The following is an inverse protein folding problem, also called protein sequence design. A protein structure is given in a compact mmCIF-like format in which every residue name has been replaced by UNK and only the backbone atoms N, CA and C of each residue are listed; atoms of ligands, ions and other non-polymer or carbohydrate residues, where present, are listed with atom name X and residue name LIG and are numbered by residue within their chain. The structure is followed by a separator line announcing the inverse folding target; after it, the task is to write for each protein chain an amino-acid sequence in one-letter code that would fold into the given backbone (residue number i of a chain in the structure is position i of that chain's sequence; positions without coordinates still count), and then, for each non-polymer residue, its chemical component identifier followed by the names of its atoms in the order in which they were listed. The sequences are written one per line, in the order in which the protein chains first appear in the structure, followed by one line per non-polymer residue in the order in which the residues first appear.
data_IF_090132721157
#
_entry.id   IF_090132721157
#
_cell.length_a   1.000
_cell.length_b   1.000
_cell.length_c   1.000
_cell.angle_alpha   90.00
_cell.angle_beta   90.00
_cell.angle_gamma   90.00
#
_symmetry.space_group_name_H-M   'P 1'
#
loop_
_entity.id
_entity.type
_entity.pdbx_description
1 polymer ?
#
# COMPACT_ATOMS: atom_id res chain seq x y z
N UNK A 1 -2.45 10.47 -22.19
CA UNK A 1 -3.92 9.95 -21.47
C UNK A 1 -4.27 10.92 -20.31
N UNK A 2 -4.76 11.29 -20.14
CA UNK A 2 -5.13 12.14 -18.64
C UNK A 2 -5.83 10.97 -17.93
N UNK A 3 -5.33 11.19 -16.90
CA UNK A 3 -5.90 9.83 -15.35
C UNK A 3 -6.98 10.91 -14.60
N UNK A 4 -7.82 10.10 -14.28
CA UNK A 4 -8.75 11.28 -13.22
C UNK A 4 -8.75 10.29 -11.74
N UNK A 5 -8.07 11.40 -10.68
CA UNK A 5 -8.08 10.76 -9.36
C UNK A 5 -9.13 10.79 -8.58
N UNK A 6 -10.19 9.85 -7.70
CA UNK A 6 -10.98 9.87 -6.77
C UNK A 6 -10.10 11.33 -5.93
N UNK A 7 -11.30 11.88 -5.95
CA UNK A 7 -11.02 13.19 -4.84
C UNK A 7 -11.40 13.14 -3.23
N UNK A 8 -10.30 13.30 -2.66
CA UNK A 8 -10.38 13.28 -1.22
C UNK A 8 -11.20 14.88 -0.56
N UNK A 9 -12.21 14.55 -0.08
CA UNK A 9 -12.94 15.39 1.02
C UNK A 9 -11.70 16.16 1.90
N UNK A 10 -11.61 17.50 1.86
CA UNK A 10 -11.17 18.24 2.39
C UNK A 10 -12.17 19.01 3.72
N UNK A 11 -11.57 18.50 5.04
CA UNK A 11 -12.27 19.14 6.32
C UNK A 11 -11.65 20.29 6.71
N UNK A 12 -12.55 21.03 7.67
CA UNK A 12 -11.33 22.20 8.63
C UNK A 12 -10.94 21.91 9.64
N UNK A 13 -10.66 20.53 9.90
CA UNK A 13 -10.24 20.30 10.98
C UNK A 13 -8.74 21.18 11.17
N UNK A 14 -8.59 21.88 12.84
CA UNK A 14 -7.53 22.33 12.82
C UNK A 14 -6.80 21.96 14.15
N UNK A 15 -5.57 21.56 14.53
CA UNK A 15 -5.27 21.49 15.77
C UNK A 15 -4.44 22.78 16.33
N UNK A 16 -4.25 22.87 17.48
CA UNK A 16 -3.20 23.65 17.58
C UNK A 16 -1.91 22.67 18.88
N UNK A 17 -1.20 23.39 18.00
CA UNK A 17 0.39 22.55 18.83
C UNK A 17 1.18 23.66 18.77
N UNK A 18 1.29 23.67 20.38
CA UNK A 18 2.24 24.57 21.25
C UNK A 18 2.24 26.13 20.49
N UNK A 19 0.87 26.79 20.59
CA UNK A 19 0.17 27.88 19.97
C UNK A 19 0.29 28.16 18.60
N UNK A 20 0.29 27.19 17.32
CA UNK A 20 0.67 27.27 16.18
C UNK A 20 -1.17 26.30 15.55
N UNK A 21 -1.51 26.92 14.67
CA UNK A 21 -2.34 25.97 13.81
C UNK A 21 -1.96 25.13 12.92
N UNK A 22 -2.47 23.86 12.94
CA UNK A 22 -2.12 23.15 12.21
C UNK A 22 -3.10 22.62 11.53
N UNK A 23 -3.34 23.05 10.06
CA UNK A 23 -4.55 22.56 9.48
C UNK A 23 -4.37 20.72 9.41
N UNK A 24 -5.48 20.25 9.44
CA UNK A 24 -5.43 18.66 8.95
C UNK A 24 -6.57 18.56 8.34
N UNK A 25 -6.48 18.50 6.87
CA UNK A 25 -7.78 18.46 6.13
C UNK A 25 -8.47 17.33 6.23
N UNK A 26 -7.56 15.96 6.00
CA UNK A 26 -7.78 14.66 5.52
C UNK A 26 -7.76 13.57 6.85
N UNK A 27 -7.93 14.44 8.42
CA UNK A 27 -7.32 13.45 9.35
C UNK A 27 -8.78 12.21 9.31
N UNK A 28 -10.15 12.65 8.58
CA UNK A 28 -10.77 11.75 8.78
C UNK A 28 -10.43 9.88 8.05
N UNK A 29 -9.00 10.16 6.96
CA UNK A 29 -8.23 9.51 6.37
C UNK A 29 -7.65 7.88 7.61
N UNK A 30 -7.83 8.61 8.78
CA UNK A 30 -7.22 8.24 9.96
C UNK A 30 -7.92 6.90 10.12
N UNK A 31 -9.23 7.76 10.27
CA UNK A 31 -10.04 6.18 10.71
C UNK A 31 -10.72 5.05 9.70
N UNK A 32 -10.46 3.70 9.86
CA UNK A 32 -10.05 2.76 8.80
C UNK A 32 -12.46 2.60 8.46
N UNK A 33 -12.50 2.48 10.24
CA UNK A 33 -13.88 2.65 9.49
C UNK A 33 -15.09 3.61 9.19
N UNK A 34 -14.25 4.77 9.26
CA UNK A 34 -15.48 5.90 8.54
C UNK A 34 -15.82 5.56 6.71
N UNK A 35 -16.83 5.63 6.52
CA UNK A 35 -17.48 5.66 5.34
C UNK A 35 -17.08 5.88 4.48
N UNK A 36 -16.58 7.52 4.18
CA UNK A 36 -15.97 8.35 3.59
C UNK A 36 -14.48 7.59 2.93
N UNK A 37 -13.61 7.09 4.48
CA UNK A 37 -12.45 6.41 4.11
C UNK A 37 -12.82 5.08 3.22
N UNK A 38 -13.80 4.08 3.34
CA UNK A 38 -14.02 3.23 2.77
C UNK A 38 -14.57 3.44 0.96
N UNK A 39 -14.98 4.25 1.08
CA UNK A 39 -15.60 4.87 -0.58
C UNK A 39 -14.56 5.31 -1.22
N UNK A 40 -13.20 6.09 -0.29
CA UNK A 40 -12.14 6.60 -1.26
C UNK A 40 -11.34 5.64 -1.68
N UNK A 41 -11.19 4.31 -0.77
CA UNK A 41 -10.39 3.79 -0.64
C UNK A 41 -11.02 2.56 -1.96
N UNK A 42 -12.14 2.53 -1.98
CA UNK A 42 -13.01 1.55 -3.14
C UNK A 42 -12.53 2.33 -4.49
N UNK A 43 -12.62 3.26 -4.47
CA UNK A 43 -12.52 4.19 -5.41
C UNK A 43 -11.35 4.24 -6.18
N UNK A 44 -10.34 4.71 -5.20
CA UNK A 44 -8.89 4.17 -5.45
C UNK A 44 -8.73 2.98 -5.96
N UNK A 45 -8.75 1.80 -5.81
CA UNK A 45 -8.76 0.47 -6.16
C UNK A 45 -9.56 0.37 -7.03
N UNK A 46 -10.59 0.63 -7.74
CA UNK A 46 -11.36 0.76 -8.75
C UNK A 46 -10.47 1.42 -10.15
N UNK A 47 -9.49 2.76 -9.62
CA UNK A 47 -8.42 2.89 -10.47
C UNK A 47 -7.58 2.08 -10.82
N UNK A 48 -6.86 1.66 -10.17
CA UNK A 48 -5.97 0.52 -10.20
C UNK A 48 -6.00 -0.64 -11.21
N UNK A 49 -7.53 -1.17 -11.13
CA UNK A 49 -7.59 -2.24 -11.63
C UNK A 49 -8.04 -2.01 -12.62
N UNK A 50 -8.73 -0.95 -13.49
CA UNK A 50 -8.49 -0.17 -14.56
C UNK A 50 -7.33 0.05 -15.47
N UNK A 51 -6.26 0.51 -14.55
CA UNK A 51 -5.40 0.97 -15.32
C UNK A 51 -4.43 -0.78 -15.26
N UNK A 52 -4.60 -1.55 -14.52
CA UNK A 52 -3.83 -2.54 -14.45
C UNK A 52 -4.21 -3.46 -15.76
N UNK A 53 -5.34 -3.63 -16.34
CA UNK A 53 -6.15 -3.89 -17.72
C UNK A 53 -5.31 -3.32 -18.78
N UNK A 54 -4.14 -2.40 -18.29
CA UNK A 54 -3.21 -2.40 -19.58
C UNK A 54 -1.77 -2.36 -19.45
N UNK A 55 -1.58 -3.38 -18.55
CA UNK A 55 0.04 -3.71 -18.06
C UNK A 55 -0.01 -5.11 -18.45
N UNK A 56 0.54 -5.39 -19.96
CA UNK A 56 0.89 -6.44 -20.68
C UNK A 56 1.72 -6.89 -20.22
N UNK A 57 2.46 -6.56 -19.20
CA UNK A 57 3.80 -7.59 -19.19
C UNK A 57 3.55 -8.15 -17.96
N UNK A 58 2.25 -7.30 -16.98
CA UNK A 58 1.93 -8.02 -15.76
C UNK A 58 2.32 -9.56 -15.07
N UNK A 59 1.51 -10.25 -15.83
CA UNK A 59 1.19 -11.50 -16.10
C UNK A 59 2.95 -12.11 -16.14
N UNK A 60 3.75 -11.61 -16.63
CA UNK A 60 5.42 -12.17 -16.90
C UNK A 60 5.70 -12.19 -15.84
N UNK A 61 5.67 -10.76 -15.30
CA UNK A 61 6.50 -10.49 -13.97
C UNK A 61 5.57 -11.53 -12.66
N UNK A 62 4.40 -11.67 -12.60
CA UNK A 62 3.91 -12.62 -11.49
C UNK A 62 4.66 -13.54 -11.65
N UNK A 63 5.19 -14.45 -12.91
CA UNK A 63 4.92 -15.68 -12.84
C UNK A 63 6.41 -15.87 -12.30
N UNK A 64 7.23 -14.82 -13.22
CA UNK A 64 8.59 -15.31 -12.24
C UNK A 64 9.33 -14.87 -11.24
N UNK A 65 8.18 -13.75 -10.16
CA UNK A 65 8.67 -13.75 -9.26
C UNK A 65 7.95 -14.53 -8.00
N UNK A 66 6.40 -15.71 -8.83
CA UNK A 66 6.13 -16.62 -7.95
C UNK A 66 7.18 -17.71 -7.99
N UNK A 67 7.71 -18.13 -9.32
CA UNK A 67 8.47 -18.92 -9.72
C UNK A 67 10.01 -18.51 -8.72
N UNK A 68 10.71 -17.76 -8.31
CA UNK A 68 11.58 -17.13 -7.44
C UNK A 68 11.20 -17.46 -6.19
N UNK A 69 10.32 -16.81 -5.21
CA UNK A 69 9.47 -17.17 -4.11
C UNK A 69 9.32 -18.67 -3.71
N UNK A 70 8.92 -19.48 -4.71
CA UNK A 70 8.85 -20.70 -4.45
C UNK A 70 10.06 -21.96 -4.45
N UNK A 71 11.56 -20.69 -4.74
CA UNK A 71 12.44 -21.85 -4.83
C UNK A 71 13.17 -21.92 -3.15
N UNK A 72 12.64 -21.13 -2.23
CA UNK A 72 12.74 -20.86 -1.27
C UNK A 72 13.97 -20.03 -0.60
N UNK A 73 14.38 -19.98 0.48
CA UNK A 73 15.05 -19.14 0.91
C UNK A 73 16.25 -20.18 2.49
N UNK A 74 17.56 -20.18 1.89
CA UNK A 74 18.35 -20.91 3.26
C UNK A 74 19.35 -19.52 3.93
N UNK A 75 18.73 -19.65 5.19
CA UNK A 75 19.60 -18.71 5.87
C UNK A 75 21.29 -18.78 6.28
N UNK A 76 21.69 -18.27 6.28
CA UNK A 76 23.68 -18.57 6.64
C UNK A 76 23.90 -19.29 7.57
N UNK A 77 24.61 -20.48 7.35
CA UNK A 77 24.64 -21.58 8.54
C UNK A 77 25.42 -21.24 9.44
N UNK A 78 25.23 -21.52 10.91
CA UNK A 78 25.70 -21.34 11.72
C UNK A 78 26.27 -22.64 12.71
N UNK A 79 27.75 -22.94 12.94
CA UNK A 79 28.17 -23.68 13.96
C UNK A 79 27.67 -23.73 15.00
N UNK A 80 27.72 -25.05 15.75
CA UNK A 80 27.59 -25.02 17.35
C UNK A 80 28.30 -26.27 17.40
N UNK A 81 29.20 -26.57 17.94
CA UNK A 81 29.93 -28.02 18.04
C UNK A 81 30.23 -28.55 16.79
N UNK A 82 29.61 -30.19 16.44
CA UNK A 82 29.40 -31.03 15.24
C UNK A 82 27.66 -30.71 14.34
N UNK A 83 27.44 -29.07 14.58
CA UNK A 83 26.02 -29.61 14.59
C UNK A 83 26.07 -28.06 13.47
N UNK A 84 25.20 -27.85 12.46
CA UNK A 84 25.11 -26.62 11.59
C UNK A 84 23.39 -26.18 11.30
N UNK A 85 23.19 -25.14 12.01
CA UNK A 85 22.09 -24.63 11.43
C UNK A 85 21.67 -23.59 11.10
N UNK A 86 20.73 -23.76 9.96
CA UNK A 86 20.47 -22.75 8.68
C UNK A 86 18.79 -22.90 8.12
#
# INVERSE_FOLDING_TARGET
MTRTYPPAERTDVVDDMHGHKVLDPYRWLEDADDARTQEWSKQQSALLEHERESWSTRDTFAESVQALLGAGAVSLPVHRGARIFF
#
